data_IF_176774561408
#
_entry.id   IF_176774561408
#
_cell.length_a   1.000
_cell.length_b   1.000
_cell.length_c   1.000
_cell.angle_alpha   90.00
_cell.angle_beta   90.00
_cell.angle_gamma   90.00
#
_symmetry.space_group_name_H-M   'P 1'
#
loop_
_entity.id
_entity.type
_entity.pdbx_description
1 polymer ?
#
# COMPACT_ATOMS: atom_id res chain seq x y z
N UNK A 1 1.99 18.58 0.06
CA UNK A 1 1.69 17.92 -1.23
C UNK A 1 0.64 18.10 -1.98
N UNK A 2 0.80 17.73 -3.24
CA UNK A 2 -0.22 18.01 -4.52
C UNK A 2 -0.55 16.51 -4.79
N UNK A 3 -1.98 16.45 -5.36
CA UNK A 3 -2.87 15.23 -5.49
C UNK A 3 -2.26 14.72 -7.06
N UNK A 4 -2.40 13.58 -6.69
CA UNK A 4 -1.56 12.64 -7.74
C UNK A 4 -2.57 12.23 -8.93
N UNK A 5 -1.95 12.02 -10.13
CA UNK A 5 -2.94 11.59 -11.32
C UNK A 5 -4.07 10.16 -10.25
N UNK A 6 -4.92 10.10 -10.69
CA UNK A 6 -6.27 8.73 -10.85
C UNK A 6 -6.45 7.73 -11.73
N UNK A 7 -6.05 6.73 -11.50
CA UNK A 7 -6.54 6.01 -13.09
C UNK A 7 -8.09 6.04 -12.68
N UNK A 8 -8.42 5.38 -14.06
CA UNK A 8 -9.78 5.32 -14.29
C UNK A 8 -10.26 3.93 -13.29
N UNK A 9 -11.30 3.71 -13.33
CA UNK A 9 -12.01 2.91 -12.22
C UNK A 9 -12.04 1.63 -13.11
N UNK A 10 -11.98 0.70 -12.76
CA UNK A 10 -12.36 -1.07 -13.57
C UNK A 10 -13.91 -1.42 -14.03
N UNK A 11 -14.14 -1.77 -14.76
CA UNK A 11 -15.70 -2.28 -15.35
C UNK A 11 -14.85 -3.80 -15.77
N UNK A 12 -16.91 -4.30 -15.80
CA UNK A 12 -16.63 -5.67 -16.18
C UNK A 12 -15.86 -6.00 -17.54
N UNK A 13 -15.17 -6.85 -18.10
CA UNK A 13 -14.39 -7.63 -18.97
C UNK A 13 -12.70 -6.89 -18.90
N UNK A 14 -12.45 -5.98 -18.01
CA UNK A 14 -11.23 -5.22 -17.77
C UNK A 14 -10.09 -6.25 -17.68
N UNK A 15 -8.95 -6.03 -18.23
CA UNK A 15 -7.88 -6.97 -17.99
C UNK A 15 -6.89 -6.49 -17.01
N UNK A 16 -6.92 -7.55 -16.03
CA UNK A 16 -5.83 -7.51 -14.78
C UNK A 16 -4.63 -8.39 -14.68
N UNK A 17 -3.70 -7.66 -14.35
CA UNK A 17 -2.34 -8.54 -14.79
C UNK A 17 -1.81 -8.90 -13.10
N UNK A 18 -1.58 -10.27 -13.17
CA UNK A 18 -1.32 -9.98 -11.18
C UNK A 18 0.75 -11.05 -11.90
N UNK A 19 1.28 -10.18 -10.80
CA UNK A 19 2.54 -10.38 -10.74
C UNK A 19 3.54 -10.61 -9.53
N UNK A 20 4.20 -11.33 -9.50
CA UNK A 20 5.22 -10.97 -8.13
C UNK A 20 6.37 -10.45 -7.87
N UNK A 21 6.74 -9.52 -7.40
CA UNK A 21 7.37 -8.11 -7.52
C UNK A 21 8.22 -8.62 -6.17
N UNK A 22 7.79 -9.41 -5.59
CA UNK A 22 8.22 -9.54 -3.97
C UNK A 22 8.60 -11.53 -3.60
N UNK A 23 7.94 -11.59 -2.55
CA UNK A 23 7.88 -12.86 -2.04
C UNK A 23 7.23 -14.09 -3.37
N UNK A 24 7.77 -15.44 -2.98
CA UNK A 24 7.06 -16.45 -3.85
C UNK A 24 5.90 -17.20 -3.68
N UNK A 25 4.37 -17.28 -4.30
CA UNK A 25 3.34 -17.72 -4.28
C UNK A 25 3.64 -19.12 -4.09
N UNK A 26 1.90 -19.62 -3.27
CA UNK A 26 1.77 -21.05 -3.79
C UNK A 26 0.54 -20.67 -4.68
N UNK A 27 0.71 -21.70 -5.31
CA UNK A 27 -0.12 -21.90 -6.57
C UNK A 27 -1.66 -22.22 -6.80
N UNK A 28 -2.16 -22.86 -5.51
CA UNK A 28 -3.54 -23.04 -5.16
C UNK A 28 -4.08 -21.17 -4.92
N UNK A 29 -2.94 -20.78 -4.03
CA UNK A 29 -3.55 -19.19 -3.64
C UNK A 29 -4.22 -18.13 -4.85
N UNK A 30 -2.95 -18.30 -5.61
CA UNK A 30 -2.58 -17.37 -6.69
C UNK A 30 -4.52 -17.81 -7.93
N UNK A 31 -4.61 -19.51 -8.18
CA UNK A 31 -5.24 -19.82 -8.53
C UNK A 31 -6.89 -19.18 -7.89
N UNK A 32 -7.17 -19.14 -6.44
CA UNK A 32 -8.02 -19.21 -5.83
C UNK A 32 -8.19 -17.33 -5.85
N UNK A 33 -7.23 -16.71 -5.80
CA UNK A 33 -7.30 -15.11 -6.16
C UNK A 33 -7.66 -14.86 -7.35
N UNK A 34 -7.33 -15.78 -8.80
CA UNK A 34 -7.57 -15.35 -10.29
C UNK A 34 -9.27 -15.63 -10.08
N UNK A 35 -9.71 -16.73 -9.59
CA UNK A 35 -10.93 -17.56 -9.46
C UNK A 35 -12.12 -16.50 -8.78
N UNK A 36 -11.68 -15.48 -8.11
CA UNK A 36 -12.16 -14.43 -7.41
C UNK A 36 -12.72 -13.69 -8.08
N UNK A 37 -10.99 -12.77 -9.07
CA UNK A 37 -11.37 -11.86 -9.77
C UNK A 37 -11.89 -12.32 -10.85
N UNK A 38 -12.00 -13.01 -11.45
CA UNK A 38 -12.83 -13.61 -12.81
C UNK A 38 -14.87 -13.55 -12.22
N UNK A 39 -14.91 -13.78 -10.85
CA UNK A 39 -16.04 -13.98 -10.46
C UNK A 39 -16.41 -12.48 -10.23
N UNK A 40 -15.21 -11.87 -10.47
CA UNK A 40 -15.90 -9.78 -10.60
C UNK A 40 -16.05 -9.53 -11.81
N UNK A 41 -16.19 -10.84 -12.61
CA UNK A 41 -16.50 -9.95 -14.86
C UNK A 41 -14.59 -9.71 -14.70
N UNK A 42 -14.36 -9.87 -14.11
CA UNK A 42 -12.54 -9.14 -14.87
C UNK A 42 -11.92 -10.31 -15.33
N UNK A 43 -11.13 -10.23 -16.55
CA UNK A 43 -10.10 -10.84 -16.94
C UNK A 43 -8.53 -11.06 -16.14
N UNK A 44 -8.77 -11.79 -15.59
CA UNK A 44 -7.11 -11.98 -14.75
C UNK A 44 -6.25 -12.57 -15.36
N UNK A 45 -5.04 -12.15 -15.51
CA UNK A 45 -3.73 -12.90 -16.15
C UNK A 45 -2.90 -12.49 -15.37
N UNK A 46 -2.21 -14.24 -14.83
CA UNK A 46 -1.02 -14.45 -14.63
C UNK A 46 0.23 -14.04 -15.41
N UNK A 47 1.14 -13.00 -14.81
CA UNK A 47 2.71 -12.91 -15.50
C UNK A 47 3.61 -14.40 -15.38
N UNK A 48 4.25 -14.51 -16.50
CA UNK A 48 5.04 -15.36 -16.73
C UNK A 48 6.13 -16.02 -15.73
N UNK A 49 6.61 -15.17 -14.60
CA UNK A 49 7.10 -15.99 -13.82
C UNK A 49 6.72 -15.58 -12.33
N UNK A 50 5.76 -15.56 -12.68
CA UNK A 50 4.30 -15.14 -10.81
C UNK A 50 4.54 -16.29 -10.16
N UNK A 51 4.68 -17.42 -10.68
CA UNK A 51 5.02 -19.03 -9.80
C UNK A 51 6.76 -18.71 -9.57
N UNK A 52 7.73 -18.27 -10.05
CA UNK A 52 8.70 -18.67 -9.95
C UNK A 52 9.56 -18.58 -8.71
N UNK A 53 10.74 -19.28 -8.51
CA UNK A 53 11.28 -19.40 -7.09
C UNK A 53 12.30 -19.16 -8.20
N UNK A 54 13.25 -18.69 -6.88
CA UNK A 54 14.87 -17.82 -6.58
C UNK A 54 15.33 -19.04 -6.33
N UNK A 55 16.60 -19.80 -7.38
CA UNK A 55 16.93 -20.77 -7.37
C UNK A 55 18.07 -21.11 -5.32
N UNK A 56 18.55 -20.02 -5.07
CA UNK A 56 19.22 -19.98 -3.91
C UNK A 56 18.26 -19.27 -2.64
N UNK A 57 17.74 -18.27 -3.26
CA UNK A 57 17.11 -17.56 -2.40
C UNK A 57 15.14 -17.66 -2.21
N UNK A 58 14.98 -18.17 -1.31
CA UNK A 58 13.44 -18.91 -1.44
C UNK A 58 12.87 -18.09 -0.77
N UNK A 59 13.06 -16.70 -0.29
CA UNK A 59 12.67 -15.86 -0.32
C UNK A 59 12.03 -14.93 -1.32
N UNK A 60 12.33 -15.12 -2.37
CA UNK A 60 12.28 -14.24 -3.69
C UNK A 60 11.31 -15.29 -5.19
N UNK A 61 10.26 -14.44 -5.60
CA UNK A 61 9.34 -14.50 -6.36
C UNK A 61 10.64 -14.76 -7.84
N UNK A 62 11.33 -15.63 -7.73
CA UNK A 62 11.90 -15.65 -8.96
C UNK A 62 12.96 -14.49 -9.13
N UNK A 63 14.22 -14.00 -10.09
CA UNK A 63 15.27 -13.14 -10.23
C UNK A 63 14.70 -12.12 -10.20
N UNK A 64 15.04 -11.25 -9.98
CA UNK A 64 15.15 -9.25 -10.20
C UNK A 64 14.81 -9.57 -11.21
N UNK A 65 15.32 -9.39 -12.32
CA UNK A 65 15.88 -9.26 -13.66
C UNK A 65 14.08 -9.84 -14.44
N UNK A 66 13.15 -11.33 -14.12
CA UNK A 66 12.28 -11.69 -14.25
C UNK A 66 11.23 -11.11 -13.22
N UNK A 67 11.04 -10.75 -12.10
CA UNK A 67 10.05 -9.84 -11.33
C UNK A 67 9.86 -8.70 -11.68
N UNK A 68 10.89 -7.93 -12.48
CA UNK A 68 10.99 -6.37 -12.91
C UNK A 68 10.44 -6.46 -14.14
N UNK A 69 11.08 -7.48 -15.22
CA UNK A 69 10.33 -8.35 -16.44
C UNK A 69 8.49 -7.74 -16.33
N UNK A 70 8.16 -8.89 -15.76
CA UNK A 70 6.79 -8.84 -15.35
C UNK A 70 6.23 -7.59 -14.78
N UNK A 71 6.50 -6.83 -14.26
CA UNK A 71 5.75 -5.73 -13.87
C UNK A 71 6.07 -4.77 -15.06
N UNK A 72 7.07 -4.61 -15.74
CA UNK A 72 7.21 -3.51 -16.66
C UNK A 72 6.02 -4.16 -17.81
N UNK A 73 6.31 -5.33 -18.42
CA UNK A 73 5.27 -5.75 -19.33
C UNK A 73 4.30 -5.45 -19.29
N UNK A 74 3.84 -5.65 -17.96
CA UNK A 74 1.93 -5.81 -17.74
C UNK A 74 2.07 -4.30 -18.07
N UNK A 75 2.85 -3.29 -17.08
CA UNK A 75 2.47 -1.80 -16.91
C UNK A 75 2.73 -1.46 -17.91
N UNK A 76 3.12 -1.65 -19.26
CA UNK A 76 3.53 -1.35 -20.57
C UNK A 76 2.63 -1.46 -21.16
N UNK A 77 1.87 -3.15 -21.25
CA UNK A 77 0.99 -3.38 -22.45
C UNK A 77 -0.39 -2.28 -21.98
N UNK A 78 -1.09 -1.83 -23.24
CA UNK A 78 -1.93 -1.34 -23.51
C UNK A 78 -3.08 -1.86 -23.66
N UNK A 79 -2.93 -3.06 -23.17
CA UNK A 79 -4.60 -3.80 -22.77
C UNK A 79 -4.42 -4.44 -21.38
N UNK A 80 -3.78 -3.83 -21.02
CA UNK A 80 -3.77 -4.03 -18.87
C UNK A 80 -4.61 -3.18 -18.63
N UNK A 81 -5.80 -3.24 -17.71
CA UNK A 81 -6.69 -2.20 -17.35
C UNK A 81 -6.11 -1.82 -15.98
N UNK A 82 -5.24 -2.99 -14.93
CA UNK A 82 -4.66 -2.52 -13.59
C UNK A 82 -3.73 -3.70 -13.28
N UNK A 83 -2.50 -3.55 -13.16
CA UNK A 83 -1.75 -4.76 -12.17
C UNK A 83 -1.67 -4.34 -10.72
N UNK A 84 -2.21 -5.76 -9.72
CA UNK A 84 -2.02 -6.28 -8.98
C UNK A 84 -0.75 -7.14 -8.77
N UNK A 85 -0.74 -6.73 -7.53
CA UNK A 85 0.42 -7.73 -7.17
C UNK A 85 0.14 -9.08 -6.26
N UNK A 86 0.45 -10.27 -6.84
CA UNK A 86 0.22 -11.35 -6.22
C UNK A 86 0.65 -11.87 -4.32
N UNK A 87 1.45 -11.38 -4.26
CA UNK A 87 1.76 -10.87 -2.57
C UNK A 87 2.80 -9.92 -2.61
N UNK A 88 2.99 -9.42 -0.91
CA UNK A 88 3.87 -8.62 -0.80
C UNK A 88 5.52 -9.86 -0.11
N UNK A 89 6.21 -9.30 0.57
CA UNK A 89 7.06 -10.46 1.29
C UNK A 89 8.51 -10.17 1.09
N UNK A 90 9.36 -9.87 0.33
CA UNK A 90 10.43 -9.13 -0.05
C UNK A 90 11.33 -9.23 -1.42
N UNK A 91 11.83 -8.19 -2.12
CA UNK A 91 12.58 -7.91 -2.43
C UNK A 91 11.62 -6.91 -3.97
N UNK A 92 10.86 -6.09 -3.11
CA UNK A 92 10.78 -5.21 -4.27
C UNK A 92 11.65 -3.77 -4.11
N UNK A 93 12.34 -3.76 -3.01
CA UNK A 93 13.26 -2.81 -3.28
C UNK A 93 14.82 -3.13 -4.26
N UNK A 94 14.55 -4.41 -4.66
CA UNK A 94 15.85 -4.91 -5.95
C UNK A 94 15.18 -4.38 -7.39
N UNK A 95 13.55 -4.92 -7.32
CA UNK A 95 13.04 -4.44 -8.74
C UNK A 95 13.01 -3.47 -9.15
N UNK A 96 12.56 -2.23 -8.24
CA UNK A 96 12.08 -0.40 -7.93
C UNK A 96 13.38 -0.39 -9.28
N UNK A 97 14.83 -0.01 -9.15
CA UNK A 97 16.22 0.05 -9.76
C UNK A 97 15.89 -0.16 -11.41
N UNK A 98 15.16 -1.52 -11.56
CA UNK A 98 15.47 -2.34 -12.81
C UNK A 98 14.46 -1.88 -13.94
N UNK A 99 13.33 -0.98 -12.98
CA UNK A 99 12.42 -0.59 -14.45
C UNK A 99 12.41 0.96 -15.02
N UNK A 100 12.56 1.25 -16.29
CA UNK A 100 12.08 1.68 -17.29
C UNK A 100 10.89 2.76 -16.47
N UNK A 101 10.84 3.53 -15.35
CA UNK A 101 10.11 4.47 -15.29
C UNK A 101 9.43 5.69 -16.54
N UNK A 102 10.50 5.57 -17.68
CA UNK A 102 9.93 6.82 -18.53
C UNK A 102 9.31 6.11 -19.05
N UNK A 103 9.37 4.58 -19.85
CA UNK A 103 8.59 3.84 -20.71
C UNK A 103 7.27 3.57 -19.78
N UNK A 104 7.29 3.15 -18.68
CA UNK A 104 5.85 2.87 -17.47
C UNK A 104 5.32 4.27 -17.82
N UNK A 105 5.52 5.61 -17.87
CA UNK A 105 4.85 6.84 -17.84
C UNK A 105 4.43 7.00 -18.80
N UNK A 106 5.00 6.83 -20.18
CA UNK A 106 4.67 6.71 -21.48
C UNK A 106 3.24 5.93 -21.45
N UNK A 107 3.14 4.78 -20.69
CA UNK A 107 2.08 4.06 -20.87
C UNK A 107 0.59 4.06 -20.55
N UNK A 108 0.82 5.23 -19.91
CA UNK A 108 0.05 5.52 -19.39
C UNK A 108 -0.44 5.59 -17.45
N UNK A 109 -1.70 5.82 -16.92
CA UNK A 109 -2.17 5.52 -15.65
C UNK A 109 -2.73 4.66 -15.70
N UNK A 110 -2.51 3.28 -14.87
CA UNK A 110 -3.24 2.25 -14.66
C UNK A 110 -3.52 1.97 -13.43
N UNK A 111 -4.20 1.12 -12.59
CA UNK A 111 -4.64 1.19 -11.45
C UNK A 111 -3.28 0.10 -10.75
N UNK A 112 -2.68 0.61 -9.68
CA UNK A 112 -1.78 -0.79 -8.97
C UNK A 112 -2.34 -0.67 -7.30
N UNK A 113 -2.58 -2.45 -7.50
CA UNK A 113 -2.58 -2.56 -6.16
C UNK A 113 -1.67 -3.31 -5.29
N UNK A 114 -1.07 -3.32 -4.29
CA UNK A 114 -0.08 -3.98 -3.82
C UNK A 114 -0.29 -3.58 -2.52
N UNK A 115 0.83 -4.23 -1.87
CA UNK A 115 0.57 -4.49 0.08
C UNK A 115 2.07 -4.64 0.23
N UNK A 116 2.42 -4.17 1.83
CA UNK A 116 3.60 -4.86 2.58
C UNK A 116 4.45 -4.07 1.68
N UNK A 117 5.44 -5.05 1.38
CA UNK A 117 6.91 -4.89 0.53
C UNK A 117 6.59 -4.10 -0.74
N UNK A 118 5.20 -3.92 -1.33
CA UNK A 118 4.93 -3.17 -2.72
C UNK A 118 4.89 -1.23 -1.72
N UNK A 119 4.79 -1.13 -0.36
CA UNK A 119 5.15 -0.16 -0.34
C UNK A 119 6.40 0.85 -1.01
N UNK A 120 7.54 -0.02 -0.93
CA UNK A 120 8.19 0.50 -2.03
C UNK A 120 8.22 1.18 -3.63
N UNK A 121 6.90 0.21 -3.88
CA UNK A 121 6.50 0.38 -5.26
C UNK A 121 5.36 1.81 -5.55
N UNK A 122 4.48 1.50 -4.15
CA UNK A 122 4.16 2.66 -3.60
C UNK A 122 4.68 4.21 -3.67
N UNK A 123 5.87 4.24 -3.24
CA UNK A 123 6.44 5.06 -3.18
C UNK A 123 7.52 5.35 -4.52
N UNK A 124 7.12 4.60 -5.12
CA UNK A 124 7.92 5.12 -6.69
C UNK A 124 7.25 5.54 -7.59
N UNK A 125 5.99 4.95 -7.33
CA UNK A 125 4.99 5.10 -8.44
C UNK A 125 4.53 7.18 -8.62
N UNK A 126 4.73 7.20 -6.75
CA UNK A 126 4.43 8.47 -6.68
C UNK A 126 4.79 9.62 -7.65
N UNK A 127 6.51 9.37 -7.00
CA UNK A 127 7.73 9.90 -7.03
C UNK A 127 8.02 10.31 -8.74
N UNK A 128 7.74 8.38 -9.06
CA UNK A 128 7.99 8.70 -10.94
C UNK A 128 7.23 8.85 -11.92
N UNK A 129 5.81 8.34 -11.46
CA UNK A 129 4.88 8.62 -12.22
C UNK A 129 3.98 9.70 -11.90
N UNK A 130 3.71 10.34 -10.42
CA UNK A 130 2.85 11.01 -10.12
C UNK A 130 1.29 10.23 -10.44
N UNK A 131 1.37 9.20 -9.46
CA UNK A 131 0.01 8.42 -9.43
C UNK A 131 -0.22 7.68 -8.20
N UNK A 132 -1.70 7.99 -8.32
CA UNK A 132 -2.46 7.35 -7.30
C UNK A 132 -2.58 5.71 -7.33
N UNK A 133 -1.74 5.11 -6.15
CA UNK A 133 -2.48 3.66 -5.94
C UNK A 133 -2.56 3.40 -4.75
N UNK A 134 -3.40 2.06 -4.79
CA UNK A 134 -4.12 1.53 -3.67
C UNK A 134 -3.43 0.42 -3.07
N UNK A 135 -2.83 0.63 -1.60
CA UNK A 135 -2.06 -0.27 -0.58
C UNK A 135 -3.79 -0.81 -0.06
N UNK A 136 -3.46 -2.51 -0.68
CA UNK A 136 -4.51 -3.49 -0.10
C UNK A 136 -4.12 -4.54 -0.42
N UNK A 137 -5.63 -5.80 -0.44
CA UNK A 137 -5.30 -6.96 -0.02
C UNK A 137 -4.79 -7.66 -1.62
N UNK A 138 -3.69 -8.40 -1.95
CA UNK A 138 -3.05 -8.51 -2.81
C UNK A 138 -3.87 -10.46 -3.10
N UNK A 139 -3.71 -10.56 -4.54
CA UNK A 139 -4.67 -11.83 -5.23
C UNK A 139 -4.36 -13.03 -4.33
N UNK A 140 -3.22 -13.12 -4.08
CA UNK A 140 -2.25 -14.49 -3.49
C UNK A 140 -2.61 -14.54 -2.05
N UNK A 141 -2.96 -13.35 -1.24
CA UNK A 141 -3.13 -12.91 0.40
C UNK A 141 -3.84 -13.62 0.85
N UNK A 142 -3.68 -14.47 1.47
CA UNK A 142 -4.73 -15.08 2.83
C UNK A 142 -6.10 -14.27 2.79
N UNK A 143 -6.10 -12.80 3.28
CA UNK A 143 -7.08 -12.15 3.38
C UNK A 143 -7.95 -11.46 2.25
N UNK A 144 -7.03 -11.86 1.16
CA UNK A 144 -8.11 -11.55 0.12
C UNK A 144 -8.96 -13.13 -0.77
N UNK A 145 -8.19 -13.56 -0.30
CA UNK A 145 -8.53 -15.57 -0.62
C UNK A 145 -9.80 -15.76 -0.27
N UNK A 146 -9.87 -15.12 1.37
CA UNK A 146 -10.83 -15.92 3.01
C UNK A 146 -11.60 -14.81 3.40
N UNK A 147 -11.46 -13.81 3.06
CA UNK A 147 -12.03 -12.49 4.01
C UNK A 147 -13.03 -11.36 2.90
N UNK A 148 -14.54 -11.81 3.14
CA UNK A 148 -15.10 -11.42 2.42
C UNK A 148 -15.49 -9.51 2.51
N UNK A 149 -14.56 -9.33 3.83
CA UNK A 149 -15.30 -7.57 3.97
C UNK A 149 -13.83 -6.75 3.48
N UNK A 150 -12.76 -7.52 3.56
CA UNK A 150 -11.43 -6.95 2.69
C UNK A 150 -11.40 -7.66 0.82
N UNK A 151 -12.44 -8.24 0.58
CA UNK A 151 -12.61 -8.58 -0.84
C UNK A 151 -13.92 -7.59 -1.38
N UNK A 152 -14.76 -7.25 -0.66
CA UNK A 152 -16.00 -5.93 -0.99
C UNK A 152 -15.53 -4.96 -0.96
N UNK A 153 -14.86 -4.77 0.19
CA UNK A 153 -14.23 -3.35 0.28
C UNK A 153 -12.96 -2.65 -1.27
N UNK A 154 -12.07 -4.09 -1.39
CA UNK A 154 -11.28 -3.79 -2.67
C UNK A 154 -12.22 -3.96 -4.12
N UNK A 155 -13.30 -4.35 -3.95
CA UNK A 155 -13.87 -4.30 -4.99
C UNK A 155 -14.78 -3.09 -5.14
N UNK A 156 -15.33 -2.73 -4.21
CA UNK A 156 -16.25 -0.80 -4.47
C UNK A 156 -15.28 -0.07 -4.73
N UNK A 157 -13.66 -0.21 -3.99
CA UNK A 157 -13.16 0.65 -4.67
C UNK A 157 -12.49 0.50 -5.69
N UNK A 158 -12.36 -0.85 -6.47
CA UNK A 158 -12.08 -0.43 -8.01
C UNK A 158 -13.12 -0.40 -9.14
N UNK A 159 -14.70 -0.92 -8.39
CA UNK A 159 -15.66 -0.49 -9.18
C UNK A 159 -16.64 0.57 -9.07
N UNK A 160 -16.47 1.09 -7.88
CA UNK A 160 -17.28 2.33 -7.46
C UNK A 160 -17.02 3.06 -6.33
N UNK A 161 -15.68 3.50 -6.49
CA UNK A 161 -14.86 4.36 -5.61
C UNK A 161 -15.77 5.39 -4.67
N UNK A 162 -16.26 6.34 -5.64
CA UNK A 162 -17.75 7.01 -4.64
C UNK A 162 -18.16 6.64 -3.38
N UNK A 163 -18.54 5.20 -3.27
CA UNK A 163 -18.88 4.69 -2.07
C UNK A 163 -18.14 4.20 -0.81
N UNK A 164 -16.44 4.52 -1.45
CA UNK A 164 -15.61 4.10 -0.46
C UNK A 164 -14.48 5.43 -0.21
N UNK A 165 -15.53 6.55 0.01
CA UNK A 165 -14.88 7.36 0.17
C UNK A 165 -13.94 8.23 1.74
N UNK A 166 -14.90 7.30 3.25
CA UNK A 166 -14.29 7.16 4.09
C UNK A 166 -14.40 6.32 4.66
N UNK A 167 -12.83 5.99 5.07
CA UNK A 167 -11.90 4.87 5.63
C UNK A 167 -12.29 4.91 7.44
N UNK A 168 -12.50 4.01 8.11
CA UNK A 168 -12.71 3.74 9.33
C UNK A 168 -13.10 2.15 9.73
N UNK A 169 -12.39 1.90 10.75
CA UNK A 169 -11.57 0.95 11.74
C UNK A 169 -13.43 -0.06 11.53
N UNK A 170 -13.89 -0.90 11.84
CA UNK A 170 -14.65 -1.51 12.42
C UNK A 170 -15.26 -1.37 13.83
N UNK A 171 -14.07 -1.30 14.72
CA UNK A 171 -14.25 -0.96 16.27
C UNK A 171 -13.60 0.86 16.10
N UNK A 172 -14.74 1.41 17.00
CA UNK A 172 -14.28 3.24 16.99
C UNK A 172 -12.58 2.64 17.12
N UNK A 173 -12.14 3.40 16.27
CA UNK A 173 -10.74 4.09 16.23
C UNK A 173 -10.01 4.67 17.74
N UNK A 174 -9.10 4.13 18.78
CA UNK A 174 -8.73 4.85 19.50
C UNK A 174 -7.71 6.47 19.42
N UNK A 175 -7.45 7.16 19.91
CA UNK A 175 -7.00 8.27 19.65
C UNK A 175 -5.34 8.76 20.53
N UNK A 176 -4.38 8.73 19.90
CA UNK A 176 -3.14 9.15 20.20
C UNK A 176 -3.01 10.54 20.78
N UNK A 177 -3.25 11.33 19.79
CA UNK A 177 -3.80 12.64 19.93
C UNK A 177 -4.75 13.06 19.17
N UNK A 178 -5.95 14.23 19.54
CA UNK A 178 -6.68 14.64 18.78
C UNK A 178 -6.55 15.57 17.84
N UNK A 179 -7.85 16.07 17.13
CA UNK A 179 -7.80 17.19 16.48
C UNK A 179 -7.93 15.98 14.82
N UNK A 180 -8.06 17.73 14.06
CA UNK A 180 -8.25 16.85 12.46
C UNK A 180 -7.13 17.78 11.67
N UNK A 181 -6.99 17.29 10.53
CA UNK A 181 -5.93 17.81 9.44
C UNK A 181 -6.15 17.35 8.25
N UNK A 182 -5.77 18.21 7.15
CA UNK A 182 -6.54 18.16 6.13
C UNK A 182 -5.11 17.61 5.17
N UNK A 183 -4.92 16.93 4.31
CA UNK A 183 -3.59 17.08 3.42
C UNK A 183 -3.64 15.50 2.68
N UNK A 184 -2.31 15.30 1.63
CA UNK A 184 -2.39 14.28 0.96
C UNK A 184 -2.09 12.39 1.63
N UNK A 185 -2.71 11.94 1.61
CA UNK A 185 -2.39 10.38 1.74
C UNK A 185 -0.98 10.17 1.37
N UNK A 186 -0.12 9.23 1.68
CA UNK A 186 0.90 8.76 1.87
C UNK A 186 1.03 7.54 2.74
N UNK A 187 1.92 6.03 2.76
CA UNK A 187 2.54 5.59 3.56
C UNK A 187 2.91 4.14 2.82
N UNK A 188 2.62 2.90 4.34
CA UNK A 188 2.48 1.61 3.67
C UNK A 188 3.60 1.16 5.15
N UNK A 189 4.23 0.11 4.79
CA UNK A 189 5.61 -0.60 6.18
C UNK A 189 6.10 0.88 6.31
N UNK A 190 5.85 1.05 8.36
CA UNK A 190 7.08 2.22 8.45
C UNK A 190 8.43 1.57 8.13
N UNK A 191 8.80 0.14 8.52
CA UNK A 191 10.30 -0.03 8.07
C UNK A 191 10.82 0.19 6.32
N UNK A 192 9.69 -0.38 5.45
CA UNK A 192 10.09 -0.31 4.39
C UNK A 192 9.84 1.70 4.31
N UNK A 193 9.52 2.70 4.54
CA UNK A 193 9.55 4.11 4.29
C UNK A 193 11.04 4.20 5.35
N UNK A 194 11.60 3.55 6.19
CA UNK A 194 12.42 4.23 6.83
C UNK A 194 13.27 3.52 5.89
N UNK A 195 13.57 2.35 5.62
CA UNK A 195 14.89 1.85 4.82
C UNK A 195 15.00 2.03 3.73
N UNK A 196 13.91 2.70 2.53
CA UNK A 196 14.03 3.28 1.76
C UNK A 196 14.34 4.74 1.81
N UNK A 197 14.42 5.54 2.59
CA UNK A 197 14.94 6.76 2.61
C UNK A 197 16.00 7.33 1.90
N UNK A 198 16.23 8.26 1.57
CA UNK A 198 17.43 8.49 0.81
C UNK A 198 18.01 7.49 0.07
N UNK A 199 17.15 6.65 -0.64
CA UNK A 199 17.50 5.63 -1.86
C UNK A 199 17.03 7.12 -3.27
N UNK A 200 16.88 6.41 -4.69
CA UNK A 200 16.11 6.46 -5.46
C UNK A 200 14.58 6.02 -5.19
N UNK A 201 13.81 6.91 -6.12
CA UNK A 201 12.57 7.21 -6.38
C UNK A 201 11.41 6.68 -5.03
N UNK A 202 11.84 7.32 -3.91
CA UNK A 202 11.29 7.49 -2.55
C UNK A 202 10.90 8.83 -2.05
N UNK A 203 10.07 8.94 -1.72
CA UNK A 203 9.75 10.89 -0.97
C UNK A 203 10.76 11.05 -0.26
N UNK A 204 11.39 12.15 -0.41
CA UNK A 204 12.37 13.24 0.72
C UNK A 204 11.98 13.57 1.76
N UNK A 205 10.08 13.19 1.89
CA UNK A 205 9.53 13.73 3.33
C UNK A 205 7.95 13.46 3.16
N UNK A 206 7.19 13.69 4.34
CA UNK A 206 6.04 13.41 4.75
C UNK A 206 5.01 14.96 4.12
N UNK A 207 5.67 16.40 3.80
CA UNK A 207 5.56 17.33 4.53
C UNK A 207 4.35 18.15 3.48
N UNK A 208 2.70 18.22 4.45
CA UNK A 208 1.67 18.66 4.07
C UNK A 208 1.01 16.65 3.67
N UNK A 209 1.55 15.96 3.88
CA UNK A 209 0.92 14.86 3.55
C UNK A 209 0.31 14.24 5.41
N UNK A 210 -0.52 13.46 4.75
CA UNK A 210 -1.44 12.23 5.89
C UNK A 210 -0.68 11.78 5.86
N UNK A 211 0.05 10.81 7.15
CA UNK A 211 0.62 9.48 7.11
C UNK A 211 -0.08 8.13 7.51
N UNK A 212 -0.39 7.36 6.90
CA UNK A 212 -0.72 6.27 6.51
C UNK A 212 0.49 5.14 7.20
N UNK A 213 0.68 4.47 8.22
CA UNK A 213 1.69 3.53 8.72
C UNK A 213 1.04 2.37 9.14
N UNK A 214 1.72 1.12 8.45
CA UNK A 214 1.27 -0.12 9.15
C UNK A 214 2.66 -0.74 9.67
N UNK A 215 2.82 -2.07 10.14
CA UNK A 215 3.82 -2.97 9.92
C UNK A 215 3.43 -4.15 10.61
N UNK A 216 4.20 -5.04 10.14
CA UNK A 216 4.63 -6.94 10.78
C UNK A 216 5.39 -7.21 11.63
N UNK A 217 5.03 -8.42 12.43
CA UNK A 217 6.40 -8.72 12.61
C UNK A 217 7.86 -7.97 13.33
N UNK A 218 7.60 -6.80 13.58
CA UNK A 218 8.89 -6.04 14.01
C UNK A 218 8.25 -5.73 15.30
N UNK A 219 9.27 -6.17 16.55
CA UNK A 219 9.30 -6.09 17.99
C UNK A 219 9.54 -4.12 18.03
N UNK A 220 8.95 -3.94 19.33
CA UNK A 220 9.00 -2.41 19.52
C UNK A 220 9.89 -1.63 19.21
N UNK A 221 11.25 -2.12 19.82
CA UNK A 221 12.57 -1.69 19.73
C UNK A 221 13.25 -1.26 18.16
N UNK A 222 12.01 -2.23 17.29
CA UNK A 222 12.68 -2.00 15.86
C UNK A 222 11.46 -0.80 15.13
N UNK A 223 10.00 -1.28 15.93
CA UNK A 223 9.79 0.45 15.48
C UNK A 223 10.12 1.53 15.94
N UNK A 224 10.48 1.44 16.90
CA UNK A 224 11.06 2.91 17.43
C UNK A 224 12.59 3.03 16.55
N UNK A 225 13.39 1.98 16.61
CA UNK A 225 14.27 2.60 14.97
C UNK A 225 13.61 3.26 14.07
N UNK A 226 12.53 2.63 13.54
CA UNK A 226 12.58 3.04 11.92
C UNK A 226 11.43 4.44 12.55
N UNK A 227 11.25 4.94 13.60
CA UNK A 227 10.05 5.98 13.76
C UNK A 227 11.29 7.16 13.96
N UNK A 228 12.31 6.42 14.44
CA UNK A 228 13.34 7.34 15.42
C UNK A 228 13.97 7.95 13.47
N UNK A 229 14.50 7.29 12.54
CA UNK A 229 15.42 7.51 11.63
C UNK A 229 14.65 8.54 10.86
N UNK A 230 13.11 8.23 10.84
CA UNK A 230 12.61 9.04 9.93
C UNK A 230 12.65 11.01 10.66
N UNK A 231 12.40 10.85 12.35
CA UNK A 231 12.55 11.53 12.71
C UNK A 231 13.94 12.52 12.89
N UNK A 232 15.60 11.61 12.81
CA UNK A 232 16.46 12.31 12.92
C UNK A 232 16.64 13.12 11.29
N UNK A 233 16.26 12.19 10.18
CA UNK A 233 16.37 12.62 9.23
C UNK A 233 15.34 14.03 8.54
N UNK A 234 14.69 13.92 9.15
CA UNK A 234 13.48 15.26 9.24
C UNK A 234 12.44 15.04 8.18
N UNK A 235 12.73 13.96 7.71
CA UNK A 235 11.32 13.34 6.44
C UNK A 235 10.26 13.34 7.44
N UNK A 236 9.43 13.36 8.85
CA UNK A 236 8.56 13.78 9.41
C UNK A 236 7.79 15.58 9.16
N UNK A 237 9.10 15.92 9.00
CA UNK A 237 8.90 17.69 9.03
C UNK A 237 7.67 17.84 8.32
N UNK A 238 6.59 18.72 8.83
CA UNK A 238 5.45 19.23 8.39
C UNK A 238 4.64 17.97 8.46
N UNK A 239 4.95 16.90 8.37
CA UNK A 239 3.48 16.24 8.33
C UNK A 239 2.05 16.57 8.37
N UNK A 240 1.17 16.18 8.16
CA UNK A 240 0.12 17.01 8.68
C UNK A 240 -0.73 16.04 9.50
N UNK A 241 -1.03 15.16 9.49
CA UNK A 241 -1.58 14.12 10.50
C UNK A 241 -1.01 12.58 10.60
N UNK A 242 -1.27 11.51 11.32
CA UNK A 242 -0.71 10.37 11.22
C UNK A 242 -1.78 9.64 11.42
N UNK A 243 -1.75 8.42 10.27
CA UNK A 243 -2.98 7.53 11.12
C UNK A 243 -2.41 5.49 11.06
N UNK A 244 -2.60 5.02 11.84
CA UNK A 244 -1.76 4.21 12.33
C UNK A 244 -2.81 2.93 12.27
N UNK A 245 -2.29 2.14 11.51
CA UNK A 245 -3.04 0.74 10.65
C UNK A 245 -3.08 -0.29 12.14
N UNK A 246 -2.46 -1.64 11.20
CA UNK A 246 -2.46 -3.10 12.59
C UNK A 246 -0.84 -2.68 12.53
N UNK A 247 -0.66 -3.62 13.72
CA UNK A 247 0.92 -3.82 14.20
C UNK A 247 0.86 -5.22 14.16
N UNK A 248 0.61 -6.23 13.37
CA UNK A 248 0.54 -7.49 13.66
C UNK A 248 1.70 -8.54 14.26
N UNK A 249 1.41 -9.02 14.51
CA UNK A 249 2.76 -9.68 15.41
C UNK A 249 4.11 -8.82 15.90
N UNK A 250 3.41 -7.63 16.08
CA UNK A 250 4.99 -6.34 16.57
C UNK A 250 5.09 -6.65 17.76
N UNK A 251 4.13 -7.60 18.74
CA UNK A 251 4.23 -7.29 20.31
C UNK A 251 2.97 -7.12 20.53
N UNK A 252 2.52 -6.73 21.82
CA UNK A 252 1.40 -6.71 22.31
C UNK A 252 1.30 -4.36 22.35
N UNK A 253 0.05 -4.35 22.09
CA UNK A 253 -0.09 -3.34 21.63
C UNK A 253 0.14 -1.82 22.76
N UNK A 254 -0.12 -2.73 24.06
CA UNK A 254 0.67 -1.65 25.31
C UNK A 254 1.75 -1.48 25.40
N UNK A 255 2.87 -2.25 24.88
CA UNK A 255 4.23 -1.70 24.30
C UNK A 255 4.54 -0.87 23.58
N UNK A 256 3.46 -1.23 22.07
CA UNK A 256 3.97 -0.48 20.95
C UNK A 256 3.39 1.34 21.34
N UNK A 257 2.10 1.34 22.25
CA UNK A 257 1.83 2.57 22.13
C UNK A 257 2.56 3.50 22.81
N UNK A 258 3.27 3.70 23.94
CA UNK A 258 4.26 4.06 24.55
C UNK A 258 5.29 4.80 23.62
N UNK A 259 5.73 3.78 22.70
CA UNK A 259 6.65 4.43 21.61
C UNK A 259 5.68 5.05 20.40
N UNK A 260 4.86 5.06 20.17
CA UNK A 260 4.08 5.82 19.26
C UNK A 260 3.82 7.26 19.61
N UNK A 261 3.18 7.48 21.66
CA UNK A 261 3.11 8.43 22.22
C UNK A 261 4.48 9.19 22.42
N UNK A 262 5.43 8.39 22.47
CA UNK A 262 7.27 9.52 22.45
C UNK A 262 7.11 9.91 21.22
N UNK A 263 7.63 9.10 20.44
CA UNK A 263 8.16 9.62 19.20
C UNK A 263 7.01 10.40 17.72
N UNK A 264 5.86 10.32 18.14
CA UNK A 264 4.51 10.67 17.52
C UNK A 264 4.28 12.14 18.11
N UNK A 265 4.01 11.87 19.43
CA UNK A 265 3.39 12.85 20.27
C UNK A 265 4.01 14.25 20.36
N UNK A 266 4.96 14.40 19.93
CA UNK A 266 5.70 15.92 19.78
C UNK A 266 5.26 16.24 18.78
N UNK A 267 5.05 15.97 17.56
CA UNK A 267 4.58 16.59 16.22
C UNK A 267 3.73 17.58 16.04
N UNK A 268 2.71 17.15 17.08
CA UNK A 268 1.68 18.55 17.25
C UNK A 268 0.45 18.27 16.05
N UNK A 269 0.38 17.04 15.71
CA UNK A 269 -0.65 16.67 14.88
C UNK A 269 -1.51 15.79 15.01
N UNK A 270 -2.84 15.20 14.36
CA UNK A 270 -3.32 14.43 14.98
C UNK A 270 -3.07 13.30 14.65
N UNK A 271 -2.91 12.40 15.91
CA UNK A 271 -2.66 10.55 15.10
C UNK A 271 -3.91 9.58 15.80
N UNK A 272 -4.56 8.80 14.53
CA UNK A 272 -5.33 7.74 14.85
C UNK A 272 -4.51 6.67 15.33
N UNK A 273 -5.02 6.23 16.42
CA UNK A 273 -4.75 4.20 16.41
C UNK A 273 -5.67 3.43 15.68
N UNK A 274 -5.52 2.28 15.15
CA UNK A 274 -5.50 1.13 14.29
C UNK A 274 -6.89 1.32 13.66
N UNK A 275 -6.49 2.26 12.45
CA UNK A 275 -7.69 2.52 11.53
C UNK A 275 -7.93 1.31 10.51
N UNK A 276 -7.80 0.60 11.00
CA UNK A 276 -7.99 -0.80 10.13
C UNK A 276 -7.19 -1.20 8.54
N UNK A 277 -6.45 -0.69 8.04
CA UNK A 277 -5.93 -1.20 7.05
C UNK A 277 -4.80 -2.25 7.57
N UNK A 278 -3.37 -2.53 6.79
CA UNK A 278 -2.19 -2.98 7.11
C UNK A 278 -2.90 -4.79 7.51
N UNK A 279 -1.47 -5.19 7.92
CA UNK A 279 -1.47 -6.94 8.00
C UNK A 279 -2.97 -7.44 9.02
N UNK A 280 -4.03 -6.61 9.20
CA UNK A 280 -5.35 -7.61 9.92
C UNK A 280 -5.87 -8.26 8.95
N UNK A 281 -7.01 -8.62 9.60
CA UNK A 281 -8.15 -9.57 9.00
C UNK A 281 -9.01 -8.13 8.21
N UNK A 282 -9.42 -8.54 7.34
CA UNK A 282 -10.84 -7.62 6.31
C UNK A 282 -9.66 -6.12 6.21
N UNK A 283 -8.82 -5.92 5.40
CA UNK A 283 -7.96 -4.90 6.01
C UNK A 283 -8.76 -3.95 4.65
N UNK A 284 -8.72 -3.04 4.81
CA UNK A 284 -9.39 -1.43 4.53
C UNK A 284 -8.29 -1.34 3.19
N UNK A 285 -9.21 -0.94 1.73
CA UNK A 285 -8.30 -0.46 1.08
C UNK A 285 -7.79 0.94 0.94
N UNK A 286 -6.66 1.75 1.44
CA UNK A 286 -6.53 2.81 1.47
C UNK A 286 -5.36 3.43 -0.01
N UNK A 287 -5.90 4.61 -0.18
CA UNK A 287 -5.46 4.97 -1.70
C UNK A 287 -4.03 6.09 -1.39
N UNK A 288 -3.27 5.62 -1.70
CA UNK A 288 -2.05 6.69 -1.55
C UNK A 288 -2.09 7.99 -2.37
N UNK A 289 -2.04 9.24 -2.11
CA UNK A 289 -2.10 10.28 -3.65
C UNK A 289 -3.22 11.11 -3.40
N UNK A 290 -4.00 11.05 -2.63
CA UNK A 290 -5.61 11.58 -2.94
C UNK A 290 -5.38 12.61 -1.82
N UNK A 291 -6.30 14.10 -1.79
CA UNK A 291 -6.27 14.61 -0.70
C UNK A 291 -7.32 14.00 0.07
N UNK A 292 -7.07 14.13 1.47
CA UNK A 292 -8.05 13.67 2.68
C UNK A 292 -8.54 14.69 3.84
N UNK A 293 -9.38 14.63 4.68
CA UNK A 293 -9.22 15.25 6.02
C UNK A 293 -9.43 13.61 7.15
N UNK A 294 -8.24 13.79 7.73
CA UNK A 294 -8.23 12.76 9.23
C UNK A 294 -8.52 13.29 10.09
N UNK A 295 -10.00 12.82 10.61
CA UNK A 295 -10.38 13.20 11.92
C UNK A 295 -9.74 12.32 13.00
N UNK A 296 -9.16 12.24 13.59
CA UNK A 296 -8.69 11.95 15.01
C UNK A 296 -9.46 11.45 16.35
N UNK A 297 -10.50 12.19 16.46
CA UNK A 297 -11.84 12.14 17.41
C UNK A 297 -12.46 11.74 16.59
N UNK A 298 -13.15 11.25 15.64
CA UNK A 298 -14.46 10.32 14.93
C UNK A 298 -13.29 9.50 14.60
N UNK A 299 -12.28 9.32 13.94
CA UNK A 299 -11.43 8.12 14.18
C UNK A 299 -11.69 7.48 12.43
N UNK A 300 -11.62 8.55 11.41
CA UNK A 300 -12.28 8.38 10.08
C UNK A 300 -10.90 9.39 9.66
N UNK A 301 -10.81 8.94 8.09
CA UNK A 301 -10.09 9.28 6.99
C UNK A 301 -11.31 9.51 6.02
N UNK A 302 -11.42 11.06 5.46
CA UNK A 302 -12.16 11.15 4.20
C UNK A 302 -11.61 12.07 3.01
N UNK A 303 -11.74 10.99 1.66
CA UNK A 303 -10.95 11.78 0.95
C UNK A 303 -12.09 12.54 0.33
N UNK A 304 -11.26 13.54 -0.10
CA UNK A 304 -11.56 14.85 -0.79
C UNK A 304 -12.47 14.09 -2.24
N UNK A 305 -11.73 13.37 -2.82
CA UNK A 305 -12.33 13.24 -3.79
C UNK A 305 -12.23 11.13 -4.00
N UNK A 306 -13.14 10.60 -5.05
CA UNK A 306 -13.04 9.17 -5.32
C UNK A 306 -11.45 8.55 -5.60
N UNK A 307 -10.88 7.40 -4.87
CA UNK A 307 -9.44 7.09 -5.29
C UNK A 307 -9.56 6.85 -6.76
N UNK A 308 -10.35 6.63 -7.67
CA UNK A 308 -10.58 6.14 -9.29
C UNK A 308 -11.28 7.45 -9.79
N UNK A 309 -11.23 7.39 -11.11
CA UNK A 309 -12.12 8.00 -11.81
C UNK A 309 -13.22 7.19 -12.29
#
# INVERSE_FOLDING_TARGET
>A
MKDLVRPSRLAPGARVAVVAPSGPVAEERLQAGLDLLRGWDLDPVAAPHVLDRHPDLGHLAGTDADRAADLQRAWCDPSVDAVLCARGGYGAQRVVDLLDWAAMRAAGPKVFVGFSDSTTLHEAFAVRLGLVTLYGPVAAGVDFVKNARAQDHLRATLFAPETVRTLTSATPGRTLAPGRARGVTLGGCLTLLATGHGTPHTRTGARGGLLLIEDVAEPPYAVDRALTQLLRTGWLDGVAGVALGSWDRCGPYEELRPVFADRLGGLGVPVVEELGFGHCEGALTVPFGVGAVLDADAGTLTLDEPALR
#
